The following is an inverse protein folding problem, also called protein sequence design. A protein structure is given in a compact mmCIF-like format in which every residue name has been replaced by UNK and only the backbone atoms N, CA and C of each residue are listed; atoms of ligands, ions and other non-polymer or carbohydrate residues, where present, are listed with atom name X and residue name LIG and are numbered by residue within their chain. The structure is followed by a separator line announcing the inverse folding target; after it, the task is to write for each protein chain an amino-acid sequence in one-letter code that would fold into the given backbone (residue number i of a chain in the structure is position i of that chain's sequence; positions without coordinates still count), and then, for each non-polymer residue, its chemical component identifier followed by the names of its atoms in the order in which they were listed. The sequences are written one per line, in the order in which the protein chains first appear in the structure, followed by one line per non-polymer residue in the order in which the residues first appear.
data_IF_144955887083
#
_entry.id   IF_144955887083
#
_cell.length_a   1.000
_cell.length_b   1.000
_cell.length_c   1.000
_cell.angle_alpha   90.00
_cell.angle_beta   90.00
_cell.angle_gamma   90.00
#
_symmetry.space_group_name_H-M   'P 1'
#
loop_
_entity.id
_entity.type
_entity.pdbx_description
1 polymer ?
#
# COMPACT_ATOMS: atom_id res chain seq x y z
N UNK A 1 -3.59 -12.79 15.15
CA UNK A 1 -3.91 -12.02 14.23
C UNK A 1 -3.41 -10.73 13.88
N UNK A 2 -3.89 -9.83 14.62
CA UNK A 2 -3.59 -8.63 14.52
C UNK A 2 -1.99 -8.11 14.27
N UNK A 3 -1.23 -8.58 15.17
CA UNK A 3 0.21 -7.95 15.21
C UNK A 3 0.61 -8.28 13.48
N UNK A 4 0.65 -9.66 13.23
CA UNK A 4 0.55 -10.11 11.57
C UNK A 4 0.30 -9.08 10.45
N UNK A 5 -1.18 -9.25 11.24
CA UNK A 5 -1.94 -7.72 9.78
C UNK A 5 -1.07 -7.05 10.22
N UNK A 6 -0.99 -6.10 11.03
CA UNK A 6 -0.27 -4.62 10.77
C UNK A 6 0.91 -4.81 10.40
N UNK A 7 1.67 -5.86 10.82
CA UNK A 7 3.01 -5.91 9.67
C UNK A 7 3.12 -5.92 8.68
N UNK A 8 2.29 -6.99 7.88
CA UNK A 8 1.76 -6.69 6.38
C UNK A 8 1.17 -5.56 5.90
N UNK A 9 0.74 -4.84 6.68
CA UNK A 9 -0.03 -3.43 6.20
C UNK A 9 1.04 -2.70 6.00
N UNK A 10 2.31 -2.20 7.07
CA UNK A 10 2.98 -1.54 6.75
C UNK A 10 3.95 -1.60 5.49
N UNK A 11 4.35 -3.18 5.49
CA UNK A 11 4.89 -3.09 3.66
C UNK A 11 3.92 -3.35 2.48
N UNK A 12 2.66 -3.84 2.92
CA UNK A 12 1.69 -3.51 1.95
C UNK A 12 1.60 -1.97 1.55
N UNK A 13 1.65 -1.46 2.40
CA UNK A 13 1.20 0.46 2.24
C UNK A 13 2.13 0.90 1.76
N UNK A 14 3.22 1.04 2.64
CA UNK A 14 4.66 1.30 1.84
C UNK A 14 5.70 1.03 0.25
N UNK A 15 5.45 -0.43 -0.07
CA UNK A 15 5.34 -1.21 -1.36
C UNK A 15 4.12 -0.83 -2.40
N UNK A 16 2.73 -0.25 -1.94
CA UNK A 16 1.98 0.42 -2.46
C UNK A 16 2.14 1.74 -3.12
N UNK A 17 2.30 2.23 -1.76
CA UNK A 17 2.85 3.64 -1.64
C UNK A 17 3.72 4.34 -2.43
N UNK A 18 5.09 3.28 -2.40
CA UNK A 18 5.98 3.91 -3.27
C UNK A 18 5.90 3.06 -4.89
N UNK A 19 5.47 2.21 -5.06
CA UNK A 19 5.21 1.70 -6.31
C UNK A 19 3.90 3.05 -7.09
N UNK A 20 3.02 3.63 -6.88
CA UNK A 20 1.98 4.46 -7.26
C UNK A 20 2.98 5.95 -7.16
N UNK A 21 4.03 6.60 -6.35
CA UNK A 21 5.01 7.71 -6.35
C UNK A 21 5.54 7.39 -7.32
N UNK A 22 6.73 6.26 -7.55
CA UNK A 22 7.16 5.90 -9.17
C UNK A 22 6.44 5.74 -9.99
N UNK A 23 5.78 5.38 -10.23
CA UNK A 23 4.01 5.80 -11.35
C UNK A 23 4.10 7.09 -11.27
N UNK A 24 3.81 8.20 -10.88
CA UNK A 24 3.40 9.32 -10.83
C UNK A 24 4.79 10.17 -11.30
N UNK A 25 6.20 10.19 -10.91
CA UNK A 25 6.77 10.41 -11.05
C UNK A 25 7.61 10.31 -12.50
N UNK A 26 7.48 8.54 -13.36
CA UNK A 26 7.59 8.81 -14.76
C UNK A 26 6.87 9.16 -15.49
N UNK A 27 5.34 9.54 -15.56
CA UNK A 27 4.81 9.72 -16.40
C UNK A 27 4.83 11.16 -16.55
N UNK A 28 5.01 12.26 -17.32
CA UNK A 28 4.94 13.73 -17.67
C UNK A 28 3.86 14.28 -17.00
N UNK A 29 3.11 13.93 -17.28
CA UNK A 29 1.95 14.36 -17.24
C UNK A 29 1.29 14.45 -16.01
N UNK A 30 1.82 13.09 -15.10
CA UNK A 30 1.52 13.40 -13.66
C UNK A 30 2.65 13.81 -12.90
N UNK A 31 3.64 14.07 -13.03
CA UNK A 31 4.74 14.78 -12.92
C UNK A 31 4.11 15.81 -12.54
N UNK A 32 3.81 16.84 -13.43
CA UNK A 32 3.11 18.20 -12.87
C UNK A 32 2.35 18.52 -12.21
N UNK A 33 1.69 17.39 -11.75
CA UNK A 33 0.41 17.44 -10.89
C UNK A 33 1.07 16.82 -9.55
N UNK A 34 2.24 16.23 -9.32
CA UNK A 34 2.83 15.45 -8.34
C UNK A 34 2.42 16.20 -6.54
N UNK A 35 2.57 17.63 -6.83
CA UNK A 35 2.79 18.15 -5.62
C UNK A 35 1.43 17.67 -4.54
N UNK A 36 0.29 17.40 -5.56
CA UNK A 36 -1.04 16.53 -5.08
C UNK A 36 -1.27 15.38 -4.96
N UNK A 37 -1.04 14.28 -6.50
CA UNK A 37 -1.40 13.03 -6.48
C UNK A 37 -0.13 12.71 -5.65
N UNK A 38 1.15 12.73 -5.47
CA UNK A 38 1.47 12.21 -4.55
C UNK A 38 1.25 11.68 -3.00
N UNK A 39 0.67 12.77 -2.15
CA UNK A 39 0.04 12.56 -1.07
C UNK A 39 -1.53 11.82 -1.16
N UNK A 40 -2.03 11.68 -2.33
CA UNK A 40 -3.41 11.12 -2.38
C UNK A 40 -3.23 9.63 -2.79
N UNK A 41 -2.22 9.68 -3.61
CA UNK A 41 -1.49 8.10 -4.15
C UNK A 41 -1.13 7.61 -3.29
N UNK A 42 -0.49 8.28 -1.75
CA UNK A 42 0.08 7.07 -0.95
C UNK A 42 -0.99 7.12 0.13
N UNK A 43 -2.19 8.01 0.43
CA UNK A 43 -3.21 8.06 0.97
C UNK A 43 -4.29 6.61 0.76
N UNK A 44 -4.08 6.67 -0.54
CA UNK A 44 -5.50 5.70 -0.97
C UNK A 44 -4.31 4.63 -0.83
N UNK A 45 -3.18 4.05 -0.99
CA UNK A 45 -2.25 2.89 -1.23
C UNK A 45 -2.89 2.59 0.51
N UNK A 46 -2.45 3.34 1.74
CA UNK A 46 -2.72 2.94 3.05
C UNK A 46 -4.12 2.43 3.09
N UNK A 47 -4.82 2.96 2.56
CA UNK A 47 -6.42 2.77 3.09
C UNK A 47 -6.66 1.14 2.11
N UNK A 48 -6.16 1.01 0.56
CA UNK A 48 -6.72 0.10 0.19
C UNK A 48 -5.31 -1.09 0.63
N UNK A 49 -4.12 -1.03 1.25
CA UNK A 49 -2.99 -1.70 2.26
C UNK A 49 -4.26 -2.85 3.38
N UNK A 50 -5.14 -1.61 4.38
CA UNK A 50 -5.62 -1.77 5.61
C UNK A 50 -6.58 -3.23 5.11
N UNK A 51 -7.44 -3.44 4.44
CA UNK A 51 -8.50 -4.80 3.98
C UNK A 51 -7.48 -5.90 2.88
N UNK A 52 -6.35 -5.61 2.17
CA UNK A 52 -5.88 -6.66 1.90
C UNK A 52 -4.74 -7.18 3.12
N UNK A 53 -4.15 -6.58 4.09
CA UNK A 53 -3.28 -7.07 5.24
C UNK A 53 -3.90 -8.27 5.58
N UNK A 54 -5.67 -7.94 6.07
CA UNK A 54 -6.01 -8.75 7.40
C UNK A 54 -6.36 -10.19 6.09
N UNK A 55 -6.60 -10.06 4.82
CA UNK A 55 -6.84 -11.33 3.74
C UNK A 55 -5.60 -12.25 4.08
N UNK A 56 -4.23 -11.59 3.62
CA UNK A 56 -3.36 -12.16 3.82
C UNK A 56 -2.52 -12.96 5.36
N UNK A 57 -2.72 -12.15 6.19
CA UNK A 57 -2.40 -12.63 7.38
C UNK A 57 -3.56 -13.70 7.74
N UNK A 58 -5.17 -13.47 7.41
CA UNK A 58 -5.70 -14.72 7.43
C UNK A 58 -5.16 -16.04 6.93
N UNK A 59 -4.72 -15.88 5.70
CA UNK A 59 -4.25 -17.44 4.87
C UNK A 59 -2.66 -17.88 5.30
N UNK A 60 -2.34 -16.45 5.42
CA UNK A 60 -1.14 -17.25 6.67
C UNK A 60 -1.21 -18.25 7.71
N UNK A 61 -2.20 -18.01 8.84
CA UNK A 61 -2.44 -18.41 10.18
C UNK A 61 -3.14 -19.65 9.13
N UNK A 62 -3.89 -19.75 8.45
CA UNK A 62 -4.41 -20.95 7.71
C UNK A 62 -3.51 -22.15 7.41
N UNK A 63 -2.48 -21.41 7.18
CA UNK A 63 -1.39 -22.65 6.09
C UNK A 63 -0.26 -22.76 7.65
N UNK A 64 0.12 -22.25 8.33
CA UNK A 64 0.84 -22.41 9.71
C UNK A 64 0.60 -22.94 10.93
N UNK A 65 -1.03 -24.19 10.35
CA UNK A 65 -1.29 -24.85 11.41
C UNK A 65 -1.52 -26.03 10.77
#
# INVERSE_FOLDING_TARGET
MFKVAALIWIILATTLGGIAVTAIVAIPSLAEKAATLIPAAFVTAVILAMPMSYLVARRIQANSR
#
